data_IF_180806266000
#
_entry.id   IF_180806266000
#
_cell.length_a   1.000
_cell.length_b   1.000
_cell.length_c   1.000
_cell.angle_alpha   90.00
_cell.angle_beta   90.00
_cell.angle_gamma   90.00
#
_symmetry.space_group_name_H-M   'P 1'
#
loop_
_entity.id
_entity.type
_entity.pdbx_description
1 polymer ?
#
# COMPACT_ATOMS: atom_id res chain seq x y z
N UNK A 1 -39.39 -28.11 43.26
CA UNK A 1 -38.77 -27.51 41.74
C UNK A 1 -38.99 -26.11 41.81
N UNK A 2 -38.34 -25.35 41.98
CA UNK A 2 -38.90 -23.58 41.28
C UNK A 2 -39.18 -23.81 39.65
N UNK A 3 -39.82 -23.24 39.44
CA UNK A 3 -40.26 -23.12 37.75
C UNK A 3 -39.08 -22.33 36.82
N UNK A 4 -38.65 -23.24 36.37
CA UNK A 4 -37.48 -22.58 35.00
C UNK A 4 -37.83 -21.29 34.81
N UNK A 5 -38.76 -20.40 34.90
CA UNK A 5 -39.01 -18.93 34.90
C UNK A 5 -38.41 -18.42 35.82
N UNK A 6 -37.72 -18.69 37.16
CA UNK A 6 -37.46 -18.16 38.05
C UNK A 6 -35.54 -18.17 38.32
N UNK A 7 -34.89 -19.08 37.17
CA UNK A 7 -33.32 -19.09 37.20
C UNK A 7 -33.03 -18.77 35.90
N UNK A 8 -31.83 -17.80 36.07
CA UNK A 8 -30.94 -17.42 35.08
C UNK A 8 -30.63 -18.72 33.78
N UNK A 9 -31.40 -19.11 32.68
CA UNK A 9 -30.54 -19.76 31.77
C UNK A 9 -28.80 -19.77 31.69
N UNK A 10 -28.41 -18.86 31.16
CA UNK A 10 -27.18 -18.10 31.22
C UNK A 10 -26.55 -19.34 32.51
N UNK A 11 -26.62 -19.19 33.57
CA UNK A 11 -25.91 -19.74 34.73
C UNK A 11 -26.20 -21.30 35.21
N UNK A 12 -27.27 -21.55 34.29
CA UNK A 12 -27.91 -22.94 34.33
C UNK A 12 -26.88 -23.55 33.22
N UNK A 13 -26.22 -23.20 32.40
CA UNK A 13 -25.69 -23.69 31.63
C UNK A 13 -24.09 -23.39 32.13
N UNK A 14 -23.52 -22.69 32.58
CA UNK A 14 -22.38 -22.43 33.29
C UNK A 14 -22.35 -23.80 34.10
N UNK A 15 -23.02 -23.86 34.93
CA UNK A 15 -23.04 -25.23 35.68
C UNK A 15 -22.91 -26.34 34.98
N UNK A 16 -23.71 -26.46 34.23
CA UNK A 16 -23.53 -27.56 33.40
C UNK A 16 -22.71 -28.12 32.80
N UNK A 17 -21.98 -27.49 32.38
CA UNK A 17 -20.84 -27.09 31.29
C UNK A 17 -19.52 -27.28 32.21
N UNK A 18 -19.43 -27.00 33.54
CA UNK A 18 -18.40 -27.43 35.09
C UNK A 18 -18.25 -28.76 35.10
N UNK A 19 -19.57 -29.06 34.99
CA UNK A 19 -20.12 -30.49 35.48
C UNK A 19 -19.53 -31.37 34.26
N UNK A 20 -19.54 -31.54 33.08
CA UNK A 20 -18.96 -31.84 32.46
C UNK A 20 -17.80 -31.46 31.76
N UNK A 21 -17.13 -30.88 32.14
CA UNK A 21 -15.21 -30.49 31.82
C UNK A 21 -14.98 -31.19 32.85
N UNK A 22 -15.64 -31.17 34.03
CA UNK A 22 -15.35 -32.25 35.56
C UNK A 22 -15.30 -33.44 35.07
N UNK A 23 -16.13 -34.45 34.36
CA UNK A 23 -16.64 -35.80 34.21
C UNK A 23 -15.39 -35.87 32.78
N UNK A 24 -15.14 -34.89 31.56
CA UNK A 24 -14.21 -35.61 30.50
C UNK A 24 -12.91 -35.42 31.37
N UNK A 25 -12.49 -34.57 32.10
CA UNK A 25 -11.13 -34.28 32.47
C UNK A 25 -10.70 -35.72 33.72
N UNK A 26 -11.59 -36.44 34.31
CA UNK A 26 -11.78 -37.69 34.86
C UNK A 26 -11.38 -38.88 34.35
N UNK A 27 -12.47 -38.56 32.70
CA UNK A 27 -11.62 -40.10 31.53
C UNK A 27 -11.03 -39.90 31.31
N UNK A 28 -10.17 -38.25 30.62
CA UNK A 28 -9.27 -38.03 30.11
C UNK A 28 -7.66 -37.30 30.85
N UNK A 29 -7.52 -38.26 31.54
CA UNK A 29 -6.10 -37.67 32.58
C UNK A 29 -4.80 -38.32 31.20
N UNK A 30 -4.97 -36.76 30.54
CA UNK A 30 -3.86 -36.76 29.62
C UNK A 30 -3.53 -37.92 29.11
N UNK A 31 -4.57 -38.51 27.99
CA UNK A 31 -4.13 -39.30 26.48
C UNK A 31 -3.44 -38.81 25.76
N UNK A 32 -2.42 -39.51 25.16
CA UNK A 32 -1.57 -39.48 24.25
C UNK A 32 -1.71 -40.78 23.18
N UNK A 33 -2.43 -40.31 22.24
CA UNK A 33 -2.84 -41.48 21.15
C UNK A 33 -1.77 -41.54 20.28
N UNK A 34 -1.48 -42.96 20.02
CA UNK A 34 -0.65 -42.82 18.99
C UNK A 34 -1.69 -43.20 17.49
N UNK A 35 -0.96 -42.59 16.75
CA UNK A 35 -1.39 -42.06 15.17
C UNK A 35 -0.74 -42.69 14.32
N UNK A 36 -1.18 -43.22 13.18
CA UNK A 36 0.03 -43.78 12.33
C UNK A 36 -0.73 -43.61 10.62
N UNK A 37 0.07 -43.75 9.79
CA UNK A 37 -0.25 -44.04 8.09
C UNK A 37 -0.63 -42.24 7.76
N UNK A 38 0.11 -41.26 8.67
CA UNK A 38 0.01 -40.08 8.19
C UNK A 38 0.28 -39.42 6.42
N UNK A 39 -0.73 -39.14 5.74
CA UNK A 39 -0.26 -38.22 4.52
C UNK A 39 -0.35 -37.50 4.52
N UNK A 40 0.34 -36.70 3.76
CA UNK A 40 0.20 -34.80 3.49
C UNK A 40 -0.61 -34.67 2.03
N UNK A 41 -1.88 -34.06 2.47
CA UNK A 41 -2.79 -34.27 1.57
C UNK A 41 -3.22 -32.51 1.00
N UNK A 42 -2.45 -31.51 1.48
CA UNK A 42 -2.34 -30.41 0.72
C UNK A 42 -1.68 -29.47 1.92
N UNK A 43 -2.07 -27.79 1.70
CA UNK A 43 -1.95 -27.33 2.40
C UNK A 43 -2.85 -25.92 2.13
N UNK A 44 -3.79 -25.20 2.86
CA UNK A 44 -5.18 -24.35 3.00
C UNK A 44 -4.95 -24.01 4.28
N UNK A 45 -5.28 -23.00 4.36
CA UNK A 45 -5.81 -21.46 5.29
C UNK A 45 -4.48 -21.36 6.22
N UNK A 46 -3.28 -21.42 5.48
CA UNK A 46 -1.93 -21.26 6.31
C UNK A 46 -1.75 -22.82 7.37
N UNK A 47 -2.46 -23.99 7.09
CA UNK A 47 -2.00 -25.04 7.23
C UNK A 47 -1.38 -25.98 6.96
N UNK A 48 -0.60 -26.92 7.11
CA UNK A 48 -0.67 -28.38 6.15
C UNK A 48 -1.51 -29.47 6.45
N UNK A 49 -2.59 -29.63 5.83
CA UNK A 49 -3.06 -31.00 6.25
C UNK A 49 -2.79 -32.38 5.44
N UNK A 50 -3.49 -33.06 6.82
CA UNK A 50 -2.49 -34.06 6.99
C UNK A 50 -3.80 -35.35 7.28
N UNK A 51 -3.84 -36.63 6.73
CA UNK A 51 -4.37 -37.46 6.79
C UNK A 51 -4.09 -38.87 7.68
N UNK A 52 -4.66 -39.07 8.63
CA UNK A 52 -4.32 -40.39 9.22
C UNK A 52 -5.49 -41.34 9.46
N UNK A 53 -5.47 -42.47 8.62
CA UNK A 53 -6.66 -43.81 8.57
C UNK A 53 -6.22 -44.51 9.58
N UNK A 54 -5.25 -44.27 10.36
CA UNK A 54 -5.31 -45.34 11.76
C UNK A 54 -5.14 -44.50 12.67
N UNK A 55 -6.16 -44.06 13.69
CA UNK A 55 -6.14 -42.64 14.38
C UNK A 55 -6.93 -43.71 15.99
N UNK A 56 -7.07 -44.78 16.31
CA UNK A 56 -7.57 -45.15 17.37
C UNK A 56 -9.00 -44.70 17.06
N UNK A 57 -9.80 -44.86 18.38
CA UNK A 57 -10.68 -44.24 19.12
C UNK A 57 -10.81 -42.89 19.61
N UNK A 58 -11.05 -41.67 18.95
CA UNK A 58 -10.60 -40.30 19.28
C UNK A 58 -11.75 -39.89 19.96
N UNK A 59 -12.19 -39.32 20.90
CA UNK A 59 -13.19 -38.13 21.54
C UNK A 59 -12.67 -36.64 21.27
N UNK A 60 -12.30 -36.36 19.80
CA UNK A 60 -12.25 -35.33 19.59
C UNK A 60 -12.70 -34.03 18.96
N UNK A 61 -13.64 -32.90 19.07
CA UNK A 61 -14.54 -32.31 17.76
C UNK A 61 -13.59 -31.42 17.07
N UNK A 62 -14.26 -31.07 15.72
CA UNK A 62 -13.43 -29.95 14.56
C UNK A 62 -12.94 -28.90 15.59
N UNK A 63 -12.16 -28.06 14.87
CA UNK A 63 -11.39 -27.05 15.26
C UNK A 63 -10.80 -27.26 17.12
N UNK A 64 -10.73 -28.86 17.73
CA UNK A 64 -9.73 -28.89 18.49
C UNK A 64 -8.51 -28.70 18.80
N UNK A 65 -7.72 -28.03 19.61
CA UNK A 65 -6.28 -27.73 19.14
C UNK A 65 -5.76 -29.05 19.47
N UNK A 66 -4.60 -29.29 18.95
CA UNK A 66 -4.00 -30.68 19.08
C UNK A 66 -2.04 -29.99 18.75
N UNK A 67 -1.29 -30.80 19.64
CA UNK A 67 -0.02 -30.86 19.38
C UNK A 67 0.58 -32.40 18.75
N UNK A 68 0.96 -32.38 17.50
CA UNK A 68 1.86 -33.83 16.99
C UNK A 68 3.34 -33.69 17.54
N UNK A 69 3.17 -35.11 18.00
CA UNK A 69 4.85 -35.18 18.02
C UNK A 69 5.50 -36.38 17.44
N UNK A 70 6.24 -36.06 16.32
CA UNK A 70 6.63 -37.05 15.20
C UNK A 70 8.12 -37.14 15.30
N UNK A 71 8.97 -38.11 16.54
CA UNK A 71 10.34 -38.13 16.60
C UNK A 71 10.71 -36.85 17.48
N UNK A 72 11.38 -36.17 17.45
CA UNK A 72 11.74 -34.95 18.22
C UNK A 72 11.06 -33.79 17.79
N UNK A 73 10.25 -33.45 16.91
CA UNK A 73 9.76 -32.27 16.64
C UNK A 73 8.27 -32.54 17.12
N UNK A 74 7.79 -31.29 17.58
CA UNK A 74 6.13 -30.95 18.06
C UNK A 74 5.93 -30.09 17.19
N UNK A 75 4.48 -30.04 16.32
CA UNK A 75 4.18 -29.50 15.74
C UNK A 75 2.21 -28.89 16.38
N UNK A 76 2.32 -27.63 16.50
CA UNK A 76 0.96 -27.62 16.56
C UNK A 76 -0.32 -27.55 15.59
N UNK A 77 -1.79 -27.41 16.39
CA UNK A 77 -2.37 -27.95 14.97
C UNK A 77 -3.65 -27.64 15.25
N UNK A 78 -5.14 -28.20 14.44
CA UNK A 78 -6.10 -28.22 15.08
C UNK A 78 -7.11 -29.20 14.26
N UNK A 79 -7.77 -30.31 14.95
CA UNK A 79 -8.58 -31.07 14.09
C UNK A 79 -9.18 -30.57 13.12
N UNK A 80 -9.20 -30.79 11.43
CA UNK A 80 -9.92 -29.98 10.33
C UNK A 80 -11.15 -30.93 10.50
N UNK A 81 -10.86 -32.28 10.59
CA UNK A 81 -12.09 -33.54 10.22
C UNK A 81 -11.92 -35.07 11.10
N UNK A 82 -12.91 -35.75 12.15
CA UNK A 82 -12.88 -36.74 12.66
C UNK A 82 -14.13 -37.81 12.05
N UNK A 83 -13.97 -39.01 10.81
CA UNK A 83 -14.60 -39.36 10.46
C UNK A 83 -14.21 -40.59 9.96
N UNK A 84 -15.31 -41.67 10.34
CA UNK A 84 -15.30 -43.44 10.09
C UNK A 84 -13.51 -43.73 9.85
N UNK A 85 -13.49 -43.54 10.98
CA UNK A 85 -11.53 -43.73 11.13
C UNK A 85 -10.83 -43.02 10.80
N UNK A 86 -10.98 -41.75 9.84
CA UNK A 86 -9.69 -41.06 9.33
C UNK A 86 -10.41 -39.84 10.10
N UNK A 87 -8.58 -39.30 10.68
CA UNK A 87 -8.48 -38.01 11.42
C UNK A 87 -7.76 -36.86 10.14
N UNK A 88 -8.81 -35.98 9.51
CA UNK A 88 -7.88 -35.06 9.42
C UNK A 88 -7.24 -33.86 10.19
N UNK A 89 -5.65 -33.48 10.03
CA UNK A 89 -5.14 -32.72 10.88
C UNK A 89 -4.52 -31.26 10.04
N UNK A 90 -4.83 -30.55 10.37
CA UNK A 90 -4.33 -28.96 9.95
C UNK A 90 -3.32 -28.17 10.84
N UNK A 91 -1.78 -29.06 10.10
CA UNK A 91 -0.45 -28.15 11.42
C UNK A 91 0.07 -27.02 10.64
N UNK A 92 0.24 -26.52 11.62
CA UNK A 92 1.17 -24.97 11.31
C UNK A 92 2.70 -25.46 10.55
N UNK A 93 2.96 -26.76 10.52
CA UNK A 93 4.61 -26.80 10.18
C UNK A 93 4.03 -28.10 9.25
N UNK A 94 5.05 -27.77 8.11
CA UNK A 94 5.46 -29.16 7.28
C UNK A 94 6.68 -30.08 8.06
N UNK A 95 5.18 -31.51 8.19
CA UNK A 95 6.55 -32.84 8.85
C UNK A 95 6.78 -33.52 7.83
N UNK A 96 7.00 -33.25 6.53
CA UNK A 96 6.89 -33.88 5.25
C UNK A 96 6.07 -34.48 4.64
N UNK A 97 6.36 -35.72 3.66
CA UNK A 97 4.83 -35.89 2.81
C UNK A 97 3.66 -37.11 3.60
N UNK A 98 5.10 -37.62 4.35
CA UNK A 98 4.21 -38.91 4.83
C UNK A 98 5.05 -38.95 6.53
N UNK A 99 4.30 -39.49 7.89
CA UNK A 99 4.85 -39.82 8.55
C UNK A 99 4.17 -40.90 8.91
N UNK A 100 4.88 -42.27 9.63
CA UNK A 100 4.57 -43.57 9.83
C UNK A 100 3.80 -44.02 11.05
N UNK A 101 4.71 -43.10 12.42
CA UNK A 101 4.16 -42.95 13.39
C UNK A 101 4.38 -41.48 13.98
N UNK A 102 3.08 -40.95 14.96
CA UNK A 102 3.33 -39.88 15.81
C UNK A 102 2.35 -39.52 17.13
N UNK A 103 2.79 -39.21 17.62
CA UNK A 103 2.08 -39.06 18.88
C UNK A 103 1.13 -37.83 19.14
N UNK A 104 -0.21 -37.85 19.12
CA UNK A 104 -0.91 -37.17 19.37
C UNK A 104 -1.48 -36.58 20.73
N UNK A 105 -1.75 -35.41 21.08
CA UNK A 105 -1.94 -34.94 22.19
C UNK A 105 -2.81 -34.00 21.88
N UNK A 106 -4.22 -34.37 22.57
CA UNK A 106 -5.50 -33.50 22.85
C UNK A 106 -6.10 -33.02 24.04
N UNK A 107 -6.52 -31.40 23.57
CA UNK A 107 -7.22 -31.14 24.98
C UNK A 107 -9.13 -31.20 25.15
N UNK A 108 -9.12 -33.17 25.24
CA UNK A 108 -10.53 -32.91 24.94
C UNK A 108 -11.87 -32.15 26.00
N UNK A 109 -11.01 -31.37 26.90
CA UNK A 109 -11.97 -30.05 27.15
C UNK A 109 -12.16 -28.47 26.85
N UNK A 110 -11.02 -28.28 26.14
CA UNK A 110 -10.40 -27.30 25.73
C UNK A 110 -12.27 -26.26 24.74
N UNK A 111 -12.71 -26.44 23.78
CA UNK A 111 -13.66 -26.32 23.36
C UNK A 111 -15.27 -25.89 24.88
N UNK A 112 -15.01 -26.84 25.45
CA UNK A 112 -15.98 -27.16 26.73
C UNK A 112 -16.02 -25.78 27.77
N UNK A 113 -14.80 -25.45 27.55
CA UNK A 113 -14.05 -24.40 28.62
C UNK A 113 -13.95 -23.08 27.67
N UNK A 114 -13.61 -23.36 26.43
CA UNK A 114 -13.98 -21.68 25.82
C UNK A 114 -15.56 -21.38 25.81
N UNK A 115 -16.29 -22.42 25.12
CA UNK A 115 -18.08 -22.28 25.70
C UNK A 115 -18.34 -21.73 27.18
N UNK A 116 -17.90 -22.36 27.83
CA UNK A 116 -18.40 -22.15 29.26
C UNK A 116 -17.53 -20.40 29.59
N UNK A 117 -16.49 -20.17 29.23
CA UNK A 117 -15.92 -18.96 29.19
C UNK A 117 -16.67 -17.84 28.41
N UNK A 118 -17.12 -18.32 27.26
CA UNK A 118 -17.85 -16.95 26.59
C UNK A 118 -19.30 -16.58 27.25
N UNK A 119 -20.00 -18.05 28.01
CA UNK A 119 -20.98 -18.40 28.49
C UNK A 119 -20.82 -16.94 30.04
N UNK A 120 -19.81 -16.66 30.66
CA UNK A 120 -19.25 -16.16 32.00
C UNK A 120 -19.18 -15.05 31.38
N UNK A 121 -18.39 -14.46 30.24
CA UNK A 121 -18.30 -13.39 29.75
C UNK A 121 -19.48 -12.49 29.82
N UNK A 122 -20.76 -12.80 29.18
CA UNK A 122 -21.94 -12.53 28.77
C UNK A 122 -22.62 -12.20 29.94
N UNK A 123 -22.64 -13.01 30.78
CA UNK A 123 -23.52 -13.10 32.44
C UNK A 123 -22.82 -11.81 32.63
N UNK A 124 -21.79 -11.06 32.72
CA UNK A 124 -20.63 -9.97 33.01
C UNK A 124 -21.17 -8.95 32.73
N UNK A 125 -22.21 -9.15 31.43
CA UNK A 125 -22.50 -8.03 30.53
C UNK A 125 -21.70 -7.44 29.63
N UNK A 126 -20.57 -8.38 29.18
CA UNK A 126 -19.33 -7.93 28.31
C UNK A 126 -19.74 -7.39 26.94
N UNK A 127 -20.84 -7.96 26.17
CA UNK A 127 -20.97 -7.63 24.85
C UNK A 127 -22.46 -7.81 24.18
N UNK A 128 -23.48 -7.16 23.25
CA UNK A 128 -24.13 -7.32 22.31
C UNK A 128 -24.90 -8.33 22.23
N UNK A 129 -25.83 -8.52 23.08
CA UNK A 129 -26.11 -10.40 22.77
C UNK A 129 -27.91 -9.78 22.89
N UNK A 130 -28.74 -11.10 21.44
CA UNK A 130 -29.67 -10.56 21.52
C UNK A 130 -30.74 -11.83 22.50
N UNK A 131 -30.51 -11.34 23.35
CA UNK A 131 -31.57 -12.15 24.35
C UNK A 131 -32.44 -12.32 23.91
N UNK A 132 -33.15 -11.77 23.88
CA UNK A 132 -34.60 -11.75 23.26
C UNK A 132 -35.14 -13.31 22.59
N UNK A 133 -33.95 -12.89 20.97
CA UNK A 133 -33.86 -13.98 20.17
C UNK A 133 -33.94 -15.58 20.85
N UNK A 134 -32.49 -15.45 21.69
CA UNK A 134 -31.81 -16.92 22.52
C UNK A 134 -32.80 -17.08 23.51
N UNK A 135 -33.99 -16.89 24.22
CA UNK A 135 -34.72 -17.27 25.39
C UNK A 135 -36.21 -17.33 24.01
N UNK A 136 -36.22 -17.01 22.96
CA UNK A 136 -37.50 -18.03 21.99
C UNK A 136 -36.92 -18.66 21.39
N UNK A 137 -35.20 -19.21 21.44
CA UNK A 137 -34.71 -20.60 20.33
C UNK A 137 -35.38 -21.74 22.06
N UNK A 138 -35.13 -20.97 23.26
CA UNK A 138 -34.90 -21.64 24.45
C UNK A 138 -36.20 -22.27 24.71
N UNK A 139 -37.88 -21.38 24.16
CA UNK A 139 -38.82 -21.90 24.45
C UNK A 139 -39.23 -21.15 25.39
N UNK A 140 -38.53 -19.70 25.96
CA UNK A 140 -38.21 -19.19 27.60
C UNK A 140 -39.36 -18.20 26.84
N UNK A 141 -39.62 -17.55 25.61
CA UNK A 141 -40.23 -16.31 24.98
C UNK A 141 -41.11 -17.01 23.76
N UNK A 142 -42.23 -16.83 23.92
CA UNK A 142 -42.98 -17.06 22.66
C UNK A 142 -42.28 -16.24 21.09
N UNK A 143 -41.95 -17.04 20.44
CA UNK A 143 -41.93 -17.09 18.55
C UNK A 143 -42.83 -16.11 18.18
N UNK A 144 -42.76 -14.81 18.07
CA UNK A 144 -43.50 -13.98 17.33
C UNK A 144 -43.64 -13.61 15.89
N UNK A 145 -44.20 -13.42 14.90
CA UNK A 145 -44.53 -13.88 13.63
C UNK A 145 -44.39 -11.93 13.22
N UNK A 146 -43.06 -11.11 12.48
CA UNK A 146 -43.38 -10.33 11.66
C UNK A 146 -44.09 -9.88 10.79
N UNK A 147 -45.47 -9.17 11.15
CA UNK A 147 -46.36 -8.65 9.80
C UNK A 147 -45.53 -7.60 8.85
N UNK A 148 -44.35 -8.32 7.95
CA UNK A 148 -43.69 -7.24 7.48
C UNK A 148 -45.28 -7.18 5.98
N UNK A 149 -45.81 -5.73 5.69
CA UNK A 149 -46.10 -5.92 4.42
C UNK A 149 -45.01 -5.95 2.96
N UNK A 150 -46.09 -7.37 2.42
CA UNK A 150 -44.69 -8.27 1.19
C UNK A 150 -43.79 -6.54 0.71
N UNK A 151 -42.33 -7.21 0.66
CA UNK A 151 -41.51 -6.64 -0.22
C UNK A 151 -40.63 -7.72 -0.27
N UNK A 152 -40.36 -8.31 -1.83
CA UNK A 152 -39.39 -8.80 -2.67
C UNK A 152 -39.40 -9.73 -2.63
N UNK A 153 -40.42 -10.85 -2.58
CA UNK A 153 -39.98 -12.83 -2.95
C UNK A 153 -40.84 -12.65 -4.53
N UNK A 154 -40.85 -11.80 -5.16
CA UNK A 154 -41.03 -11.75 -6.92
C UNK A 154 -40.14 -11.75 -7.44
N UNK A 155 -39.90 -13.23 -8.23
CA UNK A 155 -38.73 -13.45 -8.80
C UNK A 155 -38.09 -14.54 -8.65
N UNK A 156 -38.12 -14.98 -7.27
CA UNK A 156 -37.11 -15.60 -7.03
C UNK A 156 -37.19 -17.09 -7.00
N UNK A 157 -36.01 -17.90 -7.93
CA UNK A 157 -35.68 -18.68 -8.87
C UNK A 157 -35.89 -20.02 -8.02
N UNK A 158 -35.96 -19.82 -6.50
CA UNK A 158 -35.97 -20.43 -5.03
C UNK A 158 -37.19 -21.04 -5.62
N UNK A 159 -38.49 -20.15 -5.67
CA UNK A 159 -39.71 -20.59 -5.31
C UNK A 159 -40.07 -21.43 -6.19
N UNK A 160 -39.61 -21.63 -7.41
CA UNK A 160 -40.00 -22.18 -8.44
C UNK A 160 -39.54 -23.58 -8.35
N UNK A 161 -38.22 -24.03 -7.99
CA UNK A 161 -37.54 -25.40 -7.86
C UNK A 161 -37.84 -26.25 -6.66
N UNK A 162 -38.78 -25.09 -5.44
CA UNK A 162 -38.86 -26.04 -4.41
C UNK A 162 -40.31 -26.31 -4.32
N UNK A 163 -40.02 -27.52 -3.41
CA UNK A 163 -41.55 -28.42 -3.15
C UNK A 163 -42.35 -27.42 -2.19
N UNK A 164 -44.00 -27.82 -2.03
CA UNK A 164 -44.52 -27.17 -1.12
C UNK A 164 -43.86 -26.94 0.14
N UNK A 165 -43.56 -27.53 0.74
CA UNK A 165 -42.76 -27.81 2.36
C UNK A 165 -41.85 -27.28 2.54
N UNK A 166 -40.53 -27.33 1.51
CA UNK A 166 -39.43 -26.05 0.79
C UNK A 166 -40.32 -24.66 1.02
N UNK A 167 -41.23 -24.30 0.23
CA UNK A 167 -41.45 -22.90 0.01
C UNK A 167 -42.20 -22.35 1.03
N UNK A 168 -43.17 -23.15 1.83
CA UNK A 168 -43.54 -22.81 3.20
C UNK A 168 -42.36 -22.28 4.34
N UNK A 169 -41.19 -23.47 4.25
CA UNK A 169 -39.96 -23.04 5.04
C UNK A 169 -39.18 -21.82 4.31
N UNK A 170 -39.39 -21.81 3.04
CA UNK A 170 -38.92 -20.22 3.06
C UNK A 170 -39.66 -18.92 3.42
N UNK A 171 -40.60 -19.24 3.39
CA UNK A 171 -41.85 -18.34 3.77
C UNK A 171 -41.56 -17.78 4.86
N UNK A 172 -42.05 -18.78 5.76
CA UNK A 172 -42.07 -18.94 7.18
C UNK A 172 -40.40 -17.98 7.71
N UNK A 173 -39.38 -18.54 7.32
CA UNK A 173 -37.50 -18.10 7.23
C UNK A 173 -37.82 -16.51 7.30
N UNK A 174 -38.06 -15.63 6.57
CA UNK A 174 -38.28 -14.63 6.22
C UNK A 174 -39.31 -13.58 6.89
N UNK A 175 -40.14 -14.27 7.41
CA UNK A 175 -41.46 -13.06 8.55
C UNK A 175 -40.84 -14.08 10.04
N UNK A 176 -40.08 -14.86 10.03
CA UNK A 176 -40.08 -15.50 11.86
C UNK A 176 -38.73 -15.42 12.38
N UNK A 177 -38.87 -14.47 13.53
CA UNK A 177 -37.23 -14.43 14.06
C UNK A 177 -36.83 -15.78 14.36
N UNK A 178 -37.37 -16.70 14.55
CA UNK A 178 -36.84 -18.16 14.69
C UNK A 178 -37.66 -18.94 13.84
N UNK A 179 -37.11 -20.03 12.65
CA UNK A 179 -37.98 -21.08 12.58
C UNK A 179 -36.87 -22.14 12.66
N UNK A 180 -37.28 -23.08 12.63
CA UNK A 180 -36.91 -24.84 13.18
C UNK A 180 -37.39 -25.52 11.84
N UNK A 181 -36.36 -25.94 11.34
CA UNK A 181 -36.78 -27.07 9.38
C UNK A 181 -36.77 -28.43 10.77
N UNK A 182 -37.31 -29.10 10.45
CA UNK A 182 -37.50 -31.07 10.85
C UNK A 182 -37.49 -31.57 9.61
N UNK A 183 -36.84 -32.42 8.80
CA UNK A 183 -37.35 -33.48 8.48
C UNK A 183 -36.26 -34.89 8.37
N UNK A 184 -36.73 -36.04 8.33
CA UNK A 184 -36.12 -37.31 8.11
C UNK A 184 -34.91 -36.90 7.09
N UNK A 185 -34.05 -38.21 7.01
CA UNK A 185 -32.92 -38.09 6.51
C UNK A 185 -33.63 -38.13 4.86
N UNK A 186 -33.06 -37.42 3.77
CA UNK A 186 -33.18 -37.69 2.66
C UNK A 186 -33.94 -36.58 1.99
N UNK A 187 -34.79 -35.90 2.57
CA UNK A 187 -35.84 -35.25 2.55
C UNK A 187 -35.64 -33.69 2.54
N UNK A 188 -34.29 -33.31 1.61
CA UNK A 188 -33.75 -32.45 1.02
C UNK A 188 -33.37 -30.85 1.94
N UNK A 189 -33.17 -31.25 3.63
CA UNK A 189 -32.88 -30.35 4.43
C UNK A 189 -31.72 -29.08 3.97
N UNK A 190 -30.55 -29.74 3.16
CA UNK A 190 -29.50 -28.78 3.60
C UNK A 190 -30.22 -28.35 1.89
N UNK A 191 -30.98 -28.81 0.99
CA UNK A 191 -31.31 -28.17 -0.23
C UNK A 191 -31.82 -26.89 0.38
N UNK A 192 -33.29 -27.35 1.54
CA UNK A 192 -34.16 -26.40 1.90
C UNK A 192 -33.04 -24.83 2.73
N UNK A 193 -32.15 -25.67 3.29
CA UNK A 193 -31.64 -24.23 3.97
C UNK A 193 -30.95 -23.61 2.61
N UNK A 194 -30.60 -24.11 1.94
CA UNK A 194 -29.75 -23.49 0.50
C UNK A 194 -30.90 -22.46 -0.19
N UNK A 195 -32.28 -22.48 -0.13
CA UNK A 195 -33.21 -21.78 -0.55
C UNK A 195 -33.46 -20.86 0.27
N UNK A 196 -33.58 -20.92 1.28
CA UNK A 196 -33.64 -20.15 2.63
C UNK A 196 -32.04 -18.91 2.13
N UNK A 197 -31.34 -19.77 2.03
CA UNK A 197 -30.57 -18.80 2.17
C UNK A 197 -29.85 -17.66 1.02
N UNK A 198 -30.29 -18.05 -0.35
CA UNK A 198 -30.43 -17.43 -1.30
C UNK A 198 -31.30 -16.43 -1.20
N UNK A 199 -32.80 -16.82 -1.31
CA UNK A 199 -33.64 -15.98 -0.62
C UNK A 199 -33.27 -14.38 0.27
N UNK A 200 -32.58 -15.07 1.33
CA UNK A 200 -32.23 -14.16 2.45
C UNK A 200 -31.35 -12.97 2.22
N UNK A 201 -29.96 -13.49 1.01
CA UNK A 201 -29.08 -12.71 0.48
C UNK A 201 -29.69 -12.01 -0.97
N UNK A 202 -30.67 -12.19 -1.56
CA UNK A 202 -31.24 -11.86 -2.73
C UNK A 202 -32.11 -10.69 -2.37
N UNK A 203 -32.62 -10.56 -1.17
CA UNK A 203 -33.00 -9.27 -0.07
C UNK A 203 -31.81 -8.64 0.55
N UNK A 204 -30.72 -8.63 0.16
CA UNK A 204 -29.88 -7.77 0.67
C UNK A 204 -29.42 -8.09 2.32
N UNK A 205 -29.93 -9.46 2.74
CA UNK A 205 -29.44 -9.71 4.02
C UNK A 205 -28.07 -10.35 4.31
N UNK A 206 -27.17 -9.82 5.45
CA UNK A 206 -26.02 -11.26 5.69
C UNK A 206 -26.45 -11.87 6.38
N UNK A 207 -25.78 -13.33 6.08
CA UNK A 207 -25.82 -14.60 6.73
C UNK A 207 -24.56 -15.35 7.37
N UNK A 208 -24.92 -15.75 8.31
CA UNK A 208 -24.03 -16.50 9.23
C UNK A 208 -24.64 -18.16 8.98
N UNK A 209 -23.25 -18.64 8.36
CA UNK A 209 -23.85 -19.79 8.13
C UNK A 209 -22.77 -20.88 9.42
N UNK A 210 -22.99 -21.38 9.69
CA UNK A 210 -22.52 -22.53 11.60
C UNK A 210 -23.29 -24.08 11.28
N UNK A 211 -22.50 -24.77 11.66
CA UNK A 211 -22.59 -25.90 12.39
C UNK A 211 -21.10 -26.55 13.00
N UNK A 212 -21.48 -27.16 13.93
CA UNK A 212 -20.32 -28.26 15.01
C UNK A 212 -19.00 -28.81 14.11
N UNK A 213 -19.65 -28.98 12.83
CA UNK A 213 -18.60 -30.05 11.69
C UNK A 213 -18.34 -29.01 10.71
N UNK A 214 -16.98 -29.30 10.31
CA UNK A 214 -16.76 -28.68 9.16
C UNK A 214 -17.21 -29.50 7.78
N UNK A 215 -17.44 -30.57 7.75
CA UNK A 215 -18.21 -30.91 6.40
C UNK A 215 -19.69 -30.56 6.41
N UNK A 216 -20.32 -30.31 7.69
CA UNK A 216 -21.64 -29.95 7.83
C UNK A 216 -22.01 -28.44 6.94
N UNK A 217 -20.62 -27.69 7.48
CA UNK A 217 -21.12 -26.39 6.62
C UNK A 217 -20.21 -26.49 5.16
N UNK A 218 -19.33 -26.98 4.81
CA UNK A 218 -19.17 -27.56 3.68
C UNK A 218 -20.14 -27.51 2.87
N UNK A 219 -20.71 -28.87 2.79
CA UNK A 219 -22.12 -29.48 2.58
C UNK A 219 -23.21 -28.01 2.18
N UNK A 220 -23.39 -27.76 3.27
CA UNK A 220 -24.90 -26.33 3.59
C UNK A 220 -24.00 -25.29 2.16
N UNK A 221 -22.47 -24.88 2.01
CA UNK A 221 -21.90 -23.98 1.43
C UNK A 221 -22.02 -24.33 0.06
N UNK A 222 -21.65 -25.24 0.16
CA UNK A 222 -21.32 -25.78 -1.57
C UNK A 222 -22.86 -26.03 -2.15
N UNK A 223 -24.15 -26.53 -1.49
CA UNK A 223 -25.50 -26.26 -2.25
C UNK A 223 -25.58 -24.47 -2.22
N UNK A 224 -25.72 -23.89 -1.10
CA UNK A 224 -25.71 -22.28 -1.85
C UNK A 224 -25.18 -21.67 -2.89
N UNK A 225 -23.34 -22.44 -2.58
CA UNK A 225 -23.06 -22.26 -4.17
C UNK A 225 -23.60 -22.32 -5.31
N UNK A 226 -24.26 -23.77 -5.85
CA UNK A 226 -24.88 -24.01 -6.61
C UNK A 226 -26.12 -23.48 -6.62
N UNK A 227 -26.78 -22.39 -5.65
CA UNK A 227 -27.86 -21.60 -6.00
C UNK A 227 -27.18 -20.56 -7.06
N UNK A 228 -26.45 -19.67 -6.41
CA UNK A 228 -25.42 -18.68 -6.53
C UNK A 228 -24.36 -18.50 -7.65
N UNK A 229 -24.45 -19.87 -8.25
CA UNK A 229 -23.97 -20.12 -9.14
C UNK A 229 -24.01 -19.08 -10.59
N UNK A 230 -23.16 -17.92 -11.11
CA UNK A 230 -22.93 -16.98 -11.99
C UNK A 230 -23.68 -15.68 -11.58
N UNK A 231 -23.96 -15.77 -10.04
CA UNK A 231 -24.03 -14.44 -9.18
C UNK A 231 -22.60 -13.91 -9.00
N UNK A 232 -22.39 -12.26 -9.31
CA UNK A 232 -21.47 -11.17 -9.54
C UNK A 232 -20.61 -11.27 -7.90
N UNK A 233 -21.80 -11.84 -6.76
CA UNK A 233 -21.07 -11.95 -5.52
C UNK A 233 -20.43 -13.02 -5.02
N UNK A 234 -20.68 -14.12 -6.49
CA UNK A 234 -19.71 -15.51 -5.39
C UNK A 234 -18.41 -14.54 -5.74
N UNK A 235 -18.18 -14.11 -7.47
CA UNK A 235 -16.76 -13.84 -8.19
C UNK A 235 -16.36 -12.56 -7.17
N UNK A 236 -16.97 -11.95 -6.64
CA UNK A 236 -16.23 -10.34 -5.95
C UNK A 236 -16.11 -10.67 -4.43
N UNK A 237 -16.11 -11.83 -3.55
CA UNK A 237 -15.93 -12.34 -2.75
C UNK A 237 -17.05 -12.29 -1.60
N UNK A 238 -18.29 -11.99 -1.98
CA UNK A 238 -19.30 -11.67 -1.09
C UNK A 238 -19.46 -13.09 -0.13
N UNK A 239 -19.22 -14.27 -0.62
CA UNK A 239 -19.30 -15.68 0.05
C UNK A 239 -18.30 -16.17 0.54
N UNK A 240 -18.01 -16.45 1.53
CA UNK A 240 -16.90 -16.77 2.92
C UNK A 240 -16.77 -17.93 3.19
N UNK A 241 -15.62 -18.91 3.29
CA UNK A 241 -15.51 -19.85 4.34
C UNK A 241 -14.23 -19.87 5.11
N UNK A 242 -14.82 -19.46 6.34
CA UNK A 242 -13.75 -19.46 7.25
C UNK A 242 -13.54 -19.95 8.21
N UNK A 243 -11.84 -20.65 8.34
CA UNK A 243 -11.48 -22.40 8.79
C UNK A 243 -10.97 -23.21 7.33
N UNK A 244 -10.66 -24.22 8.26
CA UNK A 244 -10.25 -25.11 7.34
C UNK A 244 -11.60 -25.85 6.13
N UNK A 245 -11.25 -26.77 5.51
CA UNK A 245 -12.30 -27.65 4.59
C UNK A 245 -12.34 -28.58 4.60
N UNK A 246 -13.30 -29.49 5.17
CA UNK A 246 -13.40 -30.78 5.01
C UNK A 246 -14.07 -31.47 3.84
N UNK A 247 -14.62 -31.27 2.83
CA UNK A 247 -15.19 -31.74 1.46
C UNK A 247 -14.32 -31.11 0.72
N UNK A 248 -13.87 -32.36 -0.48
CA UNK A 248 -13.42 -31.78 -1.47
C UNK A 248 -13.94 -31.19 -2.74
N UNK A 249 -15.15 -31.93 -2.81
CA UNK A 249 -16.54 -31.51 -3.48
C UNK A 249 -16.51 -29.53 -3.37
N UNK A 250 -17.06 -29.02 -2.41
CA UNK A 250 -16.65 -27.87 -2.36
C UNK A 250 -15.27 -27.09 -2.59
N UNK A 251 -14.03 -27.57 -2.41
CA UNK A 251 -12.64 -27.42 -2.30
C UNK A 251 -12.14 -27.33 -3.85
N UNK A 252 -13.13 -28.24 -4.76
CA UNK A 252 -12.63 -28.61 -6.16
C UNK A 252 -13.74 -27.14 -6.96
N UNK A 253 -14.79 -27.29 -6.79
CA UNK A 253 -15.76 -26.66 -7.63
C UNK A 253 -15.60 -25.24 -7.02
N UNK A 254 -15.70 -25.02 -5.91
CA UNK A 254 -15.75 -23.51 -5.20
C UNK A 254 -14.89 -22.64 -4.96
N UNK A 255 -13.94 -23.29 -4.56
CA UNK A 255 -12.15 -23.20 -3.78
C UNK A 255 -11.86 -21.84 -3.57
N UNK A 256 -11.36 -21.68 -4.71
CA UNK A 256 -11.36 -20.00 -5.79
C UNK A 256 -12.07 -18.86 -5.38
N UNK A 257 -13.66 -19.37 -5.21
CA UNK A 257 -14.39 -17.77 -4.84
C UNK A 257 -14.91 -17.91 -3.70
N UNK A 258 -14.91 -18.90 -2.25
CA UNK A 258 -15.08 -19.15 -0.93
C UNK A 258 -14.24 -19.23 -0.43
N UNK A 259 -13.07 -19.69 -0.18
CA UNK A 259 -12.04 -19.98 0.53
C UNK A 259 -11.29 -18.58 0.28
N UNK A 260 -11.34 -18.16 1.67
CA UNK A 260 -11.03 -16.41 2.03
C UNK A 260 -9.26 -16.26 1.88
N UNK A 261 -8.71 -17.35 1.87
CA UNK A 261 -6.99 -17.13 1.26
C UNK A 261 -6.63 -17.59 -0.11
N UNK A 262 -7.77 -18.42 -1.09
CA UNK A 262 -7.81 -18.27 -1.94
C UNK A 262 -8.56 -17.18 -2.97
N UNK A 263 -9.23 -16.49 -2.45
CA UNK A 263 -10.05 -14.97 -2.87
C UNK A 263 -9.18 -14.56 -2.53
N UNK A 264 -8.74 -13.76 -1.44
CA UNK A 264 -7.60 -13.40 -1.19
C UNK A 264 -6.60 -13.05 -2.06
N UNK A 265 -5.87 -14.14 -2.53
CA UNK A 265 -4.61 -14.28 -3.77
C UNK A 265 -5.17 -13.99 -5.04
N UNK A 266 -6.05 -14.68 -5.61
CA UNK A 266 -7.00 -14.23 -6.21
C UNK A 266 -7.50 -12.58 -6.81
N UNK A 267 -7.99 -12.05 -5.83
CA UNK A 267 -8.06 -10.64 -5.91
C UNK A 267 -6.72 -9.86 -5.67
N UNK A 268 -5.99 -10.33 -5.09
CA UNK A 268 -4.68 -9.73 -4.96
C UNK A 268 -3.74 -9.33 -6.20
N UNK A 269 -3.92 -10.57 -7.00
CA UNK A 269 -3.03 -10.76 -8.07
C UNK A 269 -3.04 -9.94 -9.11
N UNK A 270 -4.13 -9.28 -9.31
CA UNK A 270 -4.02 -8.47 -10.61
C UNK A 270 -3.32 -6.72 -10.20
N UNK A 271 -3.68 -6.49 -8.41
CA UNK A 271 -3.36 -5.54 -7.95
C UNK A 271 -1.78 -5.49 -7.44
N UNK A 272 -0.97 -6.63 -7.38
CA UNK A 272 0.46 -7.17 -7.44
C UNK A 272 0.87 -6.62 -8.92
N UNK A 273 0.26 -7.38 -9.76
CA UNK A 273 0.72 -7.22 -11.09
C UNK A 273 1.05 -5.82 -11.87
N UNK A 274 -0.62 -5.33 -11.40
CA UNK A 274 -0.30 -3.50 -11.47
C UNK A 274 0.58 -2.63 -10.24
N UNK A 275 0.83 -2.94 -9.74
CA UNK A 275 1.49 -2.41 -8.77
C UNK A 275 3.38 -2.45 -9.39
N UNK A 276 3.61 -3.71 -9.82
CA UNK A 276 4.80 -3.82 -10.92
C UNK A 276 4.81 -3.46 -12.00
N UNK A 277 3.53 -2.87 -12.55
CA UNK A 277 3.90 -2.18 -14.01
C UNK A 277 4.36 -0.92 -13.21
N UNK A 278 3.29 -0.97 -12.33
CA UNK A 278 3.57 0.98 -11.89
C UNK A 278 4.90 1.61 -11.46
N UNK A 279 5.82 0.96 -10.62
CA UNK A 279 6.70 0.01 -10.19
C UNK A 279 8.07 0.80 -11.70
N UNK A 280 8.16 -0.42 -12.67
CA UNK A 280 8.82 0.06 -13.51
C UNK A 280 8.61 1.36 -14.31
N UNK A 281 7.56 2.04 -14.54
CA UNK A 281 6.83 3.50 -14.90
C UNK A 281 7.70 4.45 -14.00
N UNK A 282 7.50 4.28 -13.29
CA UNK A 282 8.21 5.03 -11.95
C UNK A 282 9.58 5.33 -11.59
N UNK A 283 10.35 3.85 -12.53
CA UNK A 283 11.89 3.95 -12.94
C UNK A 283 12.13 4.51 -14.12
N UNK A 284 11.59 4.21 -14.77
CA UNK A 284 11.43 4.88 -16.07
C UNK A 284 11.28 6.17 -16.06
N UNK A 285 10.72 6.96 -15.04
CA UNK A 285 10.46 8.41 -15.32
C UNK A 285 11.15 8.71 -14.39
N UNK A 286 11.37 8.39 -13.48
CA UNK A 286 13.03 8.91 -12.54
C UNK A 286 13.86 8.85 -13.29
N UNK A 287 14.46 7.86 -14.24
CA UNK A 287 15.35 8.12 -15.17
C UNK A 287 15.60 9.14 -15.95
N UNK A 288 14.41 9.23 -16.81
CA UNK A 288 14.38 10.30 -17.85
C UNK A 288 14.51 11.89 -16.94
N UNK A 289 14.01 12.12 -16.05
CA UNK A 289 13.73 13.24 -15.01
C UNK A 289 15.67 13.56 -14.63
N UNK A 290 16.13 12.50 -13.94
CA UNK A 290 17.63 12.59 -14.47
C UNK A 290 18.09 13.13 -15.31
N UNK A 291 18.02 12.35 -15.92
CA UNK A 291 18.85 12.92 -17.56
C UNK A 291 18.40 14.38 -18.05
N UNK A 292 17.18 14.31 -18.15
CA UNK A 292 16.74 16.12 -18.27
C UNK A 292 17.12 17.30 -17.31
N UNK A 293 17.15 16.83 -15.73
CA UNK A 293 17.80 17.99 -14.66
C UNK A 293 19.52 17.88 -15.48
N UNK A 294 19.99 16.86 -15.83
CA UNK A 294 21.47 16.81 -16.15
C UNK A 294 21.57 17.56 -17.31
N UNK A 295 20.73 17.90 -18.09
CA UNK A 295 21.02 17.99 -19.62
C UNK A 295 20.03 20.34 -19.28
N UNK A 296 19.18 20.34 -18.13
CA UNK A 296 18.84 21.63 -17.75
C UNK A 296 20.57 22.17 -17.32
N UNK A 297 20.87 21.49 -16.51
CA UNK A 297 22.49 21.86 -15.92
C UNK A 297 23.09 22.46 -16.58
N UNK A 298 23.43 21.88 -18.33
CA UNK A 298 24.22 22.48 -19.12
C UNK A 298 23.45 23.69 -20.04
N UNK A 299 22.14 23.82 -19.86
CA UNK A 299 22.09 25.04 -20.16
C UNK A 299 22.05 26.22 -19.18
N UNK A 300 21.89 26.32 -17.85
CA UNK A 300 22.50 27.24 -16.84
C UNK A 300 23.57 27.66 -16.81
N UNK A 301 24.46 26.52 -17.42
CA UNK A 301 26.38 26.25 -16.99
C UNK A 301 26.72 27.17 -18.47
N UNK A 302 25.74 27.20 -19.63
CA UNK A 302 25.93 28.01 -20.77
C UNK A 302 25.57 29.43 -20.64
N UNK A 303 24.13 29.69 -20.06
CA UNK A 303 23.81 30.88 -19.52
C UNK A 303 24.72 31.80 -18.79
N UNK A 304 25.00 30.98 -17.77
CA UNK A 304 26.26 31.75 -16.97
C UNK A 304 27.30 32.45 -17.72
N UNK A 305 28.25 31.51 -18.66
CA UNK A 305 29.00 32.20 -19.35
C UNK A 305 28.91 32.97 -20.18
N UNK A 306 27.56 33.21 -20.94
CA UNK A 306 27.31 33.92 -22.13
C UNK A 306 27.11 35.36 -20.92
N UNK A 307 26.70 35.26 -20.00
CA UNK A 307 26.53 36.63 -19.24
C UNK A 307 28.06 36.90 -18.51
N UNK A 308 29.44 36.49 -18.48
CA UNK A 308 30.26 36.49 -18.40
C UNK A 308 30.86 37.38 -19.27
N UNK A 309 30.49 36.78 -20.72
CA UNK A 309 31.28 36.86 -22.10
C UNK A 309 31.09 38.96 -22.34
N UNK A 310 29.24 38.56 -21.38
CA UNK A 310 28.68 39.93 -21.62
C UNK A 310 29.29 40.67 -21.06
N UNK A 311 29.53 40.90 -19.62
CA UNK A 311 30.16 41.06 -18.80
C UNK A 311 32.04 41.86 -18.75
N UNK A 312 32.63 40.64 -19.28
CA UNK A 312 33.77 40.93 -20.17
C UNK A 312 34.09 42.30 -21.35
N UNK A 313 33.00 42.19 -22.01
CA UNK A 313 32.97 42.24 -23.33
C UNK A 313 32.43 44.12 -22.85
N UNK A 314 31.74 44.24 -21.86
CA UNK A 314 31.22 45.68 -21.31
C UNK A 314 32.75 46.07 -20.73
N UNK A 315 33.40 45.55 -19.65
CA UNK A 315 34.73 46.15 -19.18
C UNK A 315 35.41 46.44 -20.18
N UNK A 316 36.07 45.70 -21.27
CA UNK A 316 36.92 45.84 -21.98
C UNK A 316 36.40 47.50 -23.26
N UNK A 317 35.08 47.28 -23.19
CA UNK A 317 34.34 48.19 -23.68
C UNK A 317 34.80 49.96 -23.25
N UNK A 318 34.64 49.78 -22.01
CA UNK A 318 34.91 50.75 -21.19
C UNK A 318 36.51 50.90 -21.00
N UNK A 319 37.23 49.67 -20.87
CA UNK A 319 38.92 50.21 -20.84
C UNK A 319 38.71 51.17 -22.07
N UNK A 320 38.83 50.52 -23.02
CA UNK A 320 39.11 51.13 -24.36
C UNK A 320 38.39 52.36 -25.08
N UNK A 321 37.59 52.78 -24.26
CA UNK A 321 36.94 54.28 -24.22
C UNK A 321 37.95 55.11 -23.49
N UNK A 322 38.50 54.48 -21.89
CA UNK A 322 38.80 55.30 -21.28
C UNK A 322 40.40 55.43 -21.97
N UNK A 323 41.01 54.51 -22.78
CA UNK A 323 42.55 54.38 -23.31
C UNK A 323 42.29 55.75 -24.46
N UNK A 324 41.10 55.60 -25.32
CA UNK A 324 41.10 56.77 -26.25
C UNK A 324 40.72 58.39 -25.51
N UNK A 325 39.80 58.24 -24.73
CA UNK A 325 39.87 59.40 -24.26
C UNK A 325 41.17 60.29 -23.58
N UNK A 326 41.70 59.28 -22.78
CA UNK A 326 43.39 59.58 -22.41
C UNK A 326 44.46 59.69 -23.49
N UNK A 327 44.34 58.93 -25.02
CA UNK A 327 45.16 59.12 -25.82
C UNK A 327 44.76 60.82 -26.54
N UNK A 328 43.70 61.44 -26.50
CA UNK A 328 43.10 62.85 -26.97
C UNK A 328 43.43 64.20 -26.40
N UNK A 329 43.57 63.02 -24.89
CA UNK A 329 44.43 64.25 -23.41
C UNK A 329 45.92 64.30 -23.59
N UNK A 330 46.46 63.19 -23.92
CA UNK A 330 47.28 63.16 -24.51
C UNK A 330 48.51 63.99 -25.52
N UNK A 331 47.61 63.85 -26.49
CA UNK A 331 47.49 64.50 -27.55
C UNK A 331 47.88 65.74 -27.73
N UNK A 332 46.68 66.41 -27.36
CA UNK A 332 46.35 67.77 -26.79
C UNK A 332 47.76 68.08 -25.65
N UNK A 333 47.72 67.91 -24.66
CA UNK A 333 49.04 67.92 -23.79
C UNK A 333 50.47 68.20 -24.53
N UNK A 334 50.38 67.00 -25.28
CA UNK A 334 51.66 67.47 -26.29
C UNK A 334 52.11 68.27 -27.21
N UNK A 335 51.19 68.64 -28.17
CA UNK A 335 50.52 70.19 -28.79
C UNK A 335 51.10 71.52 -27.92
N UNK A 336 50.59 71.31 -26.51
CA UNK A 336 50.80 72.35 -25.36
C UNK A 336 52.17 72.43 -24.84
N UNK A 337 52.78 71.15 -24.80
CA UNK A 337 53.98 70.77 -24.09
C UNK A 337 55.06 71.84 -25.60
N UNK A 338 54.54 71.14 -26.73
CA UNK A 338 55.63 71.97 -28.34
C UNK A 338 55.42 73.45 -27.88
N UNK A 339 54.17 73.87 -28.03
CA UNK A 339 53.70 75.23 -28.34
C UNK A 339 54.21 76.10 -27.01
N UNK A 340 54.48 75.30 -25.77
CA UNK A 340 55.17 76.23 -24.65
C UNK A 340 56.59 76.49 -24.88
N UNK A 341 57.32 75.43 -25.47
CA UNK A 341 58.43 74.97 -25.54
C UNK A 341 58.96 76.22 -26.63
N UNK A 342 58.49 76.16 -27.44
CA UNK A 342 58.55 77.37 -28.83
C UNK A 342 58.60 78.30 -28.10
N UNK A 343 57.47 79.01 -27.25
CA UNK A 343 57.30 80.38 -26.79
C UNK A 343 58.67 80.70 -26.03
N UNK A 344 59.12 79.45 -24.84
CA UNK A 344 60.05 79.59 -24.31
C UNK A 344 61.70 79.61 -24.87
N UNK A 345 61.65 79.03 -26.00
CA UNK A 345 63.04 79.18 -26.63
C UNK A 345 62.92 80.60 -27.54
N UNK A 346 61.53 81.36 -28.06
CA UNK A 346 61.37 82.49 -28.24
C UNK A 346 61.79 83.51 -27.18
N UNK A 347 61.34 82.89 -26.04
CA UNK A 347 61.46 84.35 -24.62
C UNK A 347 62.66 84.31 -24.28
N UNK A 348 63.59 83.21 -24.28
CA UNK A 348 65.33 82.86 -24.36
C UNK A 348 65.77 83.68 -25.17
N UNK A 349 65.65 83.95 -26.80
CA UNK A 349 66.79 84.37 -27.36
C UNK A 349 66.19 86.06 -27.52
N UNK A 350 65.30 86.92 -26.82
CA UNK A 350 64.67 87.91 -27.20
C UNK A 350 64.93 88.99 -25.66
N UNK A 351 65.17 90.31 -25.97
CA UNK A 351 66.02 91.07 -25.24
C UNK A 351 64.78 91.37 -23.69
N UNK A 352 65.78 91.89 -22.68
CA UNK A 352 64.51 92.16 -21.74
C UNK A 352 63.25 93.28 -21.49
N UNK A 353 63.49 94.25 -22.88
CA UNK A 353 62.34 95.27 -23.32
C UNK A 353 61.04 94.51 -24.05
N UNK A 354 61.60 94.15 -25.13
CA UNK A 354 60.84 92.84 -26.24
C UNK A 354 59.86 91.74 -25.33
N UNK A 355 60.36 91.49 -24.17
CA UNK A 355 59.36 90.23 -23.26
C UNK A 355 58.32 90.93 -23.01
N UNK A 356 59.04 91.92 -22.18
CA UNK A 356 57.74 93.01 -21.20
C UNK A 356 56.57 93.24 -22.18
N UNK A 357 56.80 93.43 -23.76
CA UNK A 357 55.76 93.94 -24.37
C UNK A 357 54.71 92.88 -25.41
N UNK A 358 55.63 91.81 -25.13
CA UNK A 358 54.91 90.00 -25.79
C UNK A 358 53.90 90.20 -24.00
N UNK A 359 54.48 90.04 -23.05
CA UNK A 359 54.03 89.64 -21.70
C UNK A 359 54.42 87.79 -21.52
N UNK A 360 55.95 87.64 -21.96
CA UNK A 360 56.57 86.55 -21.73
C UNK A 360 57.04 86.42 -21.15
N UNK A 361 57.31 86.02 -19.69
CA UNK A 361 57.58 85.76 -18.59
C UNK A 361 58.38 84.04 -18.34
N UNK A 362 59.66 84.09 -18.80
CA UNK A 362 60.57 82.69 -18.71
C UNK A 362 60.43 81.64 -17.82
N UNK A 363 60.30 82.37 -16.40
CA UNK A 363 60.30 81.69 -15.27
C UNK A 363 58.70 80.46 -14.98
N UNK A 364 57.79 81.75 -15.08
CA UNK A 364 56.00 81.33 -15.18
C UNK A 364 56.25 80.09 -16.53
N UNK A 365 56.54 80.39 -17.82
CA UNK A 365 56.83 79.07 -18.80
C UNK A 365 57.55 78.57 -18.76
N UNK A 366 58.50 78.17 -18.09
CA UNK A 366 59.56 76.92 -17.16
C UNK A 366 58.38 76.23 -16.69
N UNK A 367 58.05 76.52 -15.58
CA UNK A 367 57.27 76.07 -14.80
C UNK A 367 55.74 75.26 -15.23
N UNK A 368 55.31 76.40 -15.78
CA UNK A 368 53.99 75.40 -16.81
C UNK A 368 54.44 74.44 -17.42
N UNK A 369 55.70 74.69 -18.22
CA UNK A 369 55.88 73.48 -19.00
C UNK A 369 56.34 72.19 -18.55
N UNK A 370 57.10 72.46 -17.29
CA UNK A 370 57.42 71.09 -16.38
C UNK A 370 55.95 70.70 -15.75
N UNK A 371 54.98 71.51 -15.57
CA UNK A 371 54.08 71.14 -14.90
C UNK A 371 53.17 69.87 -15.81
N UNK A 372 52.79 71.05 -16.96
CA UNK A 372 52.60 70.05 -18.15
C UNK A 372 52.95 68.51 -18.97
N UNK A 373 54.83 68.66 -18.34
CA UNK A 373 55.58 67.50 -18.86
C UNK A 373 55.23 66.51 -17.77
N UNK A 374 55.19 67.05 -16.12
CA UNK A 374 54.82 65.72 -15.36
C UNK A 374 53.04 65.34 -15.84
N UNK A 375 52.70 65.93 -16.29
CA UNK A 375 51.12 65.79 -16.58
C UNK A 375 50.79 64.82 -17.72
N UNK A 376 51.50 65.22 -18.56
CA UNK A 376 51.60 64.57 -19.52
C UNK A 376 52.40 63.01 -19.22
N UNK A 377 53.82 63.04 -18.77
CA UNK A 377 54.08 61.70 -18.40
C UNK A 377 53.13 60.67 -17.43
N UNK A 378 52.73 61.72 -16.60
CA UNK A 378 51.41 60.83 -15.69
C UNK A 378 50.15 60.12 -16.27
N UNK A 379 50.06 60.70 -17.58
CA UNK A 379 48.53 60.43 -18.60
C UNK A 379 49.36 59.74 -19.41
N UNK A 380 50.70 59.39 -19.65
CA UNK A 380 51.42 58.27 -20.66
C UNK A 380 51.38 56.82 -19.81
N UNK A 381 51.84 57.24 -18.94
CA UNK A 381 51.57 55.99 -17.29
C UNK A 381 50.38 55.48 -17.28
N UNK A 382 49.00 55.88 -17.06
CA UNK A 382 48.10 55.72 -17.29
C UNK A 382 47.53 55.12 -18.47
N UNK A 383 47.89 55.32 -19.25
CA UNK A 383 47.37 54.91 -20.90
C UNK A 383 48.30 53.43 -21.12
N UNK A 384 49.74 53.21 -20.55
CA UNK A 384 50.27 52.05 -20.16
C UNK A 384 49.87 51.12 -19.55
N UNK A 385 49.02 51.79 -17.96
CA UNK A 385 48.71 50.60 -17.29
C UNK A 385 47.45 50.28 -17.45
N UNK A 386 46.31 51.21 -18.53
CA UNK A 386 45.33 50.82 -19.21
C UNK A 386 45.38 49.61 -20.46
N UNK A 387 46.18 50.00 -20.58
CA UNK A 387 46.76 49.05 -22.14
C UNK A 387 46.66 47.64 -21.66
N UNK A 388 47.24 47.19 -20.34
CA UNK A 388 47.92 46.12 -19.65
C UNK A 388 46.64 45.70 -19.29
N UNK A 389 45.68 46.31 -18.40
CA UNK A 389 44.08 46.16 -18.11
C UNK A 389 43.50 45.47 -19.41
N UNK A 390 43.62 45.99 -20.73
CA UNK A 390 43.29 45.50 -21.75
C UNK A 390 43.66 44.27 -22.27
N UNK A 391 44.45 44.52 -22.27
CA UNK A 391 45.52 42.80 -22.76
C UNK A 391 44.75 41.86 -21.67
N UNK A 392 45.09 41.47 -20.47
CA UNK A 392 44.27 41.43 -19.29
C UNK A 392 42.56 40.37 -19.72
N UNK A 393 42.30 41.60 -20.37
CA UNK A 393 40.76 41.28 -20.55
C UNK A 393 40.25 40.93 -21.68
N UNK A 394 41.23 41.05 -22.73
CA UNK A 394 41.57 40.34 -24.31
C UNK A 394 41.69 38.68 -24.02
N UNK A 395 42.67 38.42 -23.22
CA UNK A 395 42.48 37.00 -22.87
C UNK A 395 41.86 36.53 -22.06
N UNK A 396 41.08 36.97 -20.82
CA UNK A 396 40.09 36.37 -20.30
C UNK A 396 38.72 36.44 -21.62
N UNK A 397 38.42 37.29 -22.02
CA UNK A 397 37.27 37.22 -23.45
C UNK A 397 37.59 36.27 -24.29
N UNK A 398 38.91 35.83 -24.60
CA UNK A 398 39.25 34.63 -25.36
C UNK A 398 39.13 33.27 -24.96
N UNK A 399 39.51 33.10 -23.74
CA UNK A 399 38.92 32.05 -22.59
C UNK A 399 37.72 31.94 -22.88
N UNK A 400 36.84 32.59 -22.88
CA UNK A 400 35.45 32.77 -22.42
C UNK A 400 34.74 32.09 -23.67
N UNK A 401 35.13 33.22 -24.60
CA UNK A 401 34.24 32.61 -26.07
C UNK A 401 34.88 31.04 -26.49
N UNK A 402 35.92 30.47 -25.98
CA UNK A 402 36.22 29.33 -26.48
C UNK A 402 35.59 28.25 -25.61
N UNK A 403 35.43 28.50 -24.17
CA UNK A 403 34.54 27.64 -23.20
C UNK A 403 33.39 27.98 -23.59
N UNK A 404 32.68 29.09 -24.26
CA UNK A 404 31.52 29.30 -24.85
C UNK A 404 31.02 28.23 -26.06
N UNK A 405 32.00 28.03 -26.89
CA UNK A 405 32.20 27.85 -28.22
C UNK A 405 31.96 25.56 -27.75
N UNK A 406 32.96 25.43 -26.52
CA UNK A 406 32.43 24.19 -26.51
C UNK A 406 30.92 23.76 -25.88
N UNK A 407 30.65 24.57 -24.82
CA UNK A 407 29.29 24.15 -24.38
C UNK A 407 28.04 24.50 -25.31
N UNK A 408 28.52 25.27 -26.23
CA UNK A 408 27.11 25.17 -27.67
C UNK A 408 27.06 23.93 -28.14
N UNK A 409 28.45 23.42 -28.49
CA UNK A 409 28.32 22.41 -29.35
C UNK A 409 27.73 20.62 -28.25
N UNK A 410 28.10 20.92 -27.23
CA UNK A 410 27.60 20.20 -26.16
C UNK A 410 25.73 19.89 -25.92
N UNK A 411 25.27 21.33 -25.65
CA UNK A 411 24.12 21.91 -25.57
C UNK A 411 23.13 21.22 -26.96
N UNK A 412 23.75 21.75 -27.96
CA UNK A 412 23.18 21.08 -28.94
C UNK A 412 22.20 20.00 -29.16
N UNK A 413 22.98 18.93 -28.96
CA UNK A 413 22.34 17.52 -28.59
C UNK A 413 21.52 17.09 -27.52
N UNK A 414 21.29 18.06 -26.69
CA UNK A 414 19.65 17.92 -26.02
C UNK A 414 18.85 18.90 -26.50
N UNK A 415 17.48 18.27 -25.92
CA UNK A 415 16.10 19.22 -26.56
C UNK A 415 16.11 21.05 -25.95
N UNK A 416 15.52 21.78 -26.50
CA UNK A 416 15.75 23.37 -26.31
C UNK A 416 15.41 23.47 -24.78
N UNK A 417 15.68 24.30 -23.97
CA UNK A 417 15.64 24.15 -22.43
C UNK A 417 14.34 24.83 -22.27
N UNK A 418 12.97 25.13 -23.02
CA UNK A 418 11.64 25.06 -22.75
C UNK A 418 11.21 23.65 -23.26
N UNK A 419 11.29 22.88 -23.84
CA UNK A 419 10.94 21.72 -23.89
C UNK A 419 11.46 20.71 -22.91
N UNK A 420 12.33 20.72 -22.29
CA UNK A 420 13.00 20.34 -20.96
C UNK A 420 12.19 20.69 -19.79
N UNK A 421 11.96 21.93 -19.61
CA UNK A 421 11.13 22.34 -18.43
C UNK A 421 9.53 22.17 -18.90
N UNK A 422 9.13 21.71 -19.93
CA UNK A 422 7.51 21.55 -20.34
C UNK A 422 7.77 19.94 -19.84
N UNK A 423 8.51 19.21 -20.54
CA UNK A 423 8.61 17.82 -20.33
C UNK A 423 8.97 17.31 -18.51
N UNK A 424 9.80 17.87 -18.40
CA UNK A 424 10.12 17.95 -16.51
C UNK A 424 8.75 17.98 -15.69
N UNK A 425 7.72 18.98 -16.46
CA UNK A 425 6.64 19.36 -15.40
C UNK A 425 5.80 18.45 -15.69
N UNK A 426 5.68 18.04 -16.74
CA UNK A 426 4.69 16.39 -17.17
C UNK A 426 5.37 15.25 -16.30
N UNK A 427 6.81 15.19 -16.50
CA UNK A 427 6.95 13.84 -15.53
C UNK A 427 7.04 13.93 -14.10
N UNK A 428 6.71 14.98 -13.71
CA UNK A 428 6.58 15.10 -12.40
C UNK A 428 4.52 15.04 -11.65
N UNK A 429 4.10 15.58 -12.91
CA UNK A 429 2.82 14.86 -12.99
C UNK A 429 2.57 13.59 -12.98
N UNK A 430 3.27 12.99 -13.97
CA UNK A 430 3.04 11.81 -13.63
C UNK A 430 3.38 11.02 -12.49
N UNK A 431 4.40 11.16 -12.68
CA UNK A 431 4.78 10.84 -11.11
C UNK A 431 4.23 10.67 -9.68
N UNK A 432 3.71 11.98 -9.57
CA UNK A 432 3.16 11.84 -8.64
C UNK A 432 1.34 11.34 -8.64
N UNK A 433 1.20 10.88 -9.47
CA UNK A 433 -0.50 10.37 -9.78
C UNK A 433 0.33 8.82 -10.03
N UNK A 434 1.32 8.47 -10.78
CA UNK A 434 2.20 6.89 -10.05
C UNK A 434 2.66 6.59 -8.77
N UNK A 435 2.77 7.68 -7.63
CA UNK A 435 3.06 7.57 -6.48
C UNK A 435 1.45 7.37 -6.09
N UNK A 436 1.03 8.27 -5.87
CA UNK A 436 -0.48 7.65 -5.37
C UNK A 436 -1.03 6.73 -5.35
N UNK A 437 -1.07 6.17 -7.01
CA UNK A 437 -1.50 4.77 -7.34
C UNK A 437 -1.16 3.51 -6.47
N UNK A 438 0.35 3.43 -6.42
CA UNK A 438 1.19 2.89 -5.61
C UNK A 438 1.26 2.94 -4.34
N UNK A 439 0.63 4.14 -3.72
CA UNK A 439 0.20 4.09 -2.42
C UNK A 439 -1.12 3.94 -2.12
N UNK A 440 -1.73 3.75 -2.73
CA UNK A 440 -3.22 3.37 -2.88
C UNK A 440 -3.33 1.97 -2.65
N UNK A 441 -2.77 1.09 -3.97
CA UNK A 441 -2.19 -0.53 -4.40
C UNK A 441 -1.80 -1.00 -2.85
N UNK A 442 -0.73 -0.21 -2.54
CA UNK A 442 -0.18 -0.68 -1.01
C UNK A 442 -1.68 -0.85 0.06
N UNK A 443 -2.33 0.01 0.52
CA UNK A 443 -3.31 0.31 1.32
C UNK A 443 -4.42 -0.98 0.65
N UNK A 444 -4.72 -1.00 -0.61
CA UNK A 444 -5.79 -1.74 -0.70
C UNK A 444 -4.97 -3.54 -0.46
N UNK A 445 -4.54 -3.70 -0.79
CA UNK A 445 -3.28 -5.47 -0.15
C UNK A 445 -3.14 -5.51 0.89
N UNK A 446 -3.15 -4.28 1.89
CA UNK A 446 -3.05 -4.41 3.52
C UNK A 446 -4.50 -4.95 3.74
N UNK A 447 -5.04 -4.29 3.52
CA UNK A 447 -6.87 -4.26 3.78
C UNK A 447 -7.68 -5.21 2.97
N UNK A 448 -7.25 -5.60 1.82
CA UNK A 448 -8.13 -6.88 1.08
C UNK A 448 -8.60 -8.05 2.19
N UNK A 449 -7.77 -8.83 3.22
CA UNK A 449 -8.21 -9.74 3.64
C UNK A 449 -9.73 -9.44 5.10
N UNK A 450 -9.44 -7.74 5.34
CA UNK A 450 -10.27 -7.15 6.42
C UNK A 450 -11.22 -7.10 6.10
N UNK A 451 -11.21 -6.54 4.71
CA UNK A 451 -12.87 -5.72 4.14
C UNK A 451 -13.17 -7.14 3.47
N UNK A 452 -12.78 -8.37 3.22
CA UNK A 452 -13.47 -9.36 2.40
C UNK A 452 -14.21 -10.14 3.73
N UNK A 453 -14.00 -10.17 4.55
CA UNK A 453 -14.62 -10.43 5.87
C UNK A 453 -16.34 -9.70 5.97
N UNK A 454 -15.34 -8.26 6.59
CA UNK A 454 -16.66 -7.05 6.64
C UNK A 454 -17.35 -6.91 6.05
N UNK A 455 -17.75 -6.98 4.63
CA UNK A 455 -18.14 -6.36 3.32
C UNK A 455 -18.72 -8.03 3.26
N UNK A 456 -18.62 -9.19 3.04
CA UNK A 456 -19.11 -10.14 2.78
C UNK A 456 -20.80 -10.58 3.68
N UNK A 457 -21.84 -10.72 2.14
CA UNK A 457 -22.61 -11.50 2.52
C UNK A 457 -23.18 -12.30 3.59
N UNK A 458 -22.06 -13.34 2.78
CA UNK A 458 -22.55 -14.90 4.01
C UNK A 458 -21.19 -15.41 4.08
N UNK A 459 -21.10 -15.58 5.38
CA UNK A 459 -20.20 -16.06 6.05
C UNK A 459 -20.33 -17.14 6.65
N UNK A 460 -19.13 -18.57 6.08
CA UNK A 460 -19.91 -19.98 6.70
C UNK A 460 -18.31 -20.44 7.57
N UNK A 461 -18.57 -20.92 8.51
CA UNK A 461 -18.24 -21.21 9.69
C UNK A 461 -18.42 -21.92 10.53
N UNK A 462 -17.66 -22.93 11.08
CA UNK A 462 -18.19 -23.62 12.79
C UNK A 462 -18.54 -22.74 13.90
N UNK A 463 -19.58 -23.25 14.80
CA UNK A 463 -19.57 -22.53 15.93
C UNK A 463 -18.94 -22.29 16.84
N UNK A 464 -18.09 -23.51 16.90
CA UNK A 464 -16.86 -22.98 17.69
C UNK A 464 -16.04 -21.79 17.22
N UNK A 465 -15.42 -21.80 16.03
CA UNK A 465 -14.54 -20.88 14.97
C UNK A 465 -15.03 -19.28 15.90
N UNK A 466 -16.58 -18.94 15.66
CA UNK A 466 -17.53 -17.69 15.70
C UNK A 466 -17.18 -17.77 17.49
N UNK A 467 -16.36 -17.76 18.51
CA UNK A 467 -15.99 -17.73 19.99
C UNK A 467 -14.66 -18.05 20.04
N UNK A 468 -13.50 -18.38 19.30
CA UNK A 468 -12.34 -18.80 19.35
C UNK A 468 -11.22 -17.98 18.72
N UNK A 469 -12.13 -16.99 17.35
CA UNK A 469 -11.10 -15.99 16.85
C UNK A 469 -12.32 -14.89 17.26
N UNK A 470 -11.39 -13.79 17.68
CA UNK A 470 -11.92 -12.02 17.89
C UNK A 470 -12.12 -11.30 16.36
N UNK A 471 -11.11 -11.90 14.97
CA UNK A 471 -11.91 -11.63 14.31
C UNK A 471 -13.35 -11.43 13.62
N UNK A 472 -13.86 -12.18 14.01
CA UNK A 472 -15.26 -12.46 13.80
C UNK A 472 -16.37 -11.98 14.47
N UNK A 473 -15.68 -11.99 15.94
CA UNK A 473 -16.39 -10.95 16.57
C UNK A 473 -16.64 -9.58 16.77
#
# INVERSE_FOLDING_TARGET
MRPLSAMDPVKLMIDALGREVGEVRKRYRGSANVIRNGERVGALAGYWLYRFRECGELEVGDESPVELVVGQRRARGVVVSLREGVLTLGLEEDLGVHIEEALLLTDPCFLLDRLRQRLQNLAQGGRPFNQQTAESVLGLRPIRFEVHQRGGAAGCRSLEEANAEQRQAIEVSQHSPVTFIWGPPGTGKTLTLAFIAEACYRSGRSILLVSNTNIAVDTALHRICERLKGDPGLETGLVLRYGPIASDELRQQYGKFVVLDEVVERLSKPLREERAALERTAQALASEEKSLQEALRQWDVLEEEREKLGSVQDRLNAVRSAVRALQTSVEQRRRRVEELSDLLQQARKMGRLERLFKRLNPVQLEAELRQEQEQLQRSEEAIQNKRVQQRKLEEQLATVRFRLKQLEEVTKRFPTRLEITHRLASIQTARRETYARLAAIDRDLLQIRKQLVQDCKILATTVHRTYLHEELE
#
